data_IF_578771637511
#
_entry.id   IF_578771637511
#
_cell.length_a   1.000
_cell.length_b   1.000
_cell.length_c   1.000
_cell.angle_alpha   90.00
_cell.angle_beta   90.00
_cell.angle_gamma   90.00
#
_symmetry.space_group_name_H-M   'P 1'
#
loop_
_entity.id
_entity.type
_entity.pdbx_description
1 polymer ?
#
# COMPACT_ATOMS: atom_id res chain seq x y z
N UNK A 1 3.72 -5.62 21.83
CA UNK A 1 3.81 -5.27 20.26
C UNK A 1 5.07 -3.72 20.92
N UNK A 2 5.90 -3.24 19.66
CA UNK A 2 6.18 -1.76 19.71
C UNK A 2 5.50 -0.93 18.81
N UNK A 3 5.12 0.44 18.95
CA UNK A 3 4.47 1.13 18.35
C UNK A 3 5.25 1.54 17.94
N UNK A 4 4.89 2.40 16.28
CA UNK A 4 6.41 2.80 15.63
C UNK A 4 5.92 4.46 16.22
N UNK A 5 7.74 4.81 16.12
CA UNK A 5 7.86 6.36 16.51
C UNK A 5 7.34 7.28 15.41
N UNK A 6 7.28 8.38 15.74
CA UNK A 6 6.65 9.19 14.79
C UNK A 6 7.57 9.75 13.23
N UNK A 7 8.59 9.11 13.75
CA UNK A 7 9.53 9.36 12.17
C UNK A 7 9.11 8.25 11.67
N UNK A 8 9.05 7.14 11.98
CA UNK A 8 8.80 5.67 11.34
C UNK A 8 7.44 5.82 10.81
N UNK A 9 6.51 6.11 11.21
CA UNK A 9 5.01 7.00 10.73
C UNK A 9 5.36 7.72 9.25
N UNK A 10 5.71 8.72 9.25
CA UNK A 10 6.26 9.77 8.26
C UNK A 10 7.09 9.17 7.34
N UNK A 11 7.88 8.34 7.59
CA UNK A 11 8.98 7.38 6.57
C UNK A 11 7.83 6.25 6.09
N UNK A 12 7.32 5.79 6.65
CA UNK A 12 5.73 4.47 6.57
C UNK A 12 5.13 5.90 5.54
N UNK A 13 4.51 6.89 5.68
CA UNK A 13 3.36 7.37 4.92
C UNK A 13 4.27 8.34 3.66
N UNK A 14 5.52 8.21 3.54
CA UNK A 14 6.34 8.78 2.45
C UNK A 14 6.73 7.99 1.78
N UNK A 15 7.45 7.16 2.18
CA UNK A 15 8.58 6.75 1.48
C UNK A 15 7.70 4.85 1.25
N UNK A 16 6.46 4.67 1.95
CA UNK A 16 5.94 3.55 2.06
C UNK A 16 7.12 2.39 2.17
N UNK A 17 7.46 1.87 3.40
CA UNK A 17 8.41 0.65 3.29
C UNK A 17 8.29 -0.28 2.63
N UNK A 18 9.34 -0.97 1.66
CA UNK A 18 9.07 -2.39 0.93
C UNK A 18 9.17 -3.42 1.81
N UNK A 19 9.41 -3.19 3.10
CA UNK A 19 9.41 -4.37 3.83
C UNK A 19 8.45 -3.94 5.11
N UNK A 20 7.53 -5.00 5.67
CA UNK A 20 6.47 -4.73 6.41
C UNK A 20 7.70 -5.02 7.44
N UNK A 21 7.06 -3.88 8.66
CA UNK A 21 7.84 -4.25 9.89
C UNK A 21 7.84 -5.63 10.71
N UNK A 22 8.91 -6.28 11.57
CA UNK A 22 9.00 -7.00 12.61
C UNK A 22 7.48 -6.99 13.64
N UNK A 23 6.87 -5.91 13.58
CA UNK A 23 5.83 -5.75 14.96
C UNK A 23 4.24 -5.98 13.80
N UNK A 24 4.34 -5.69 12.74
CA UNK A 24 2.97 -5.81 11.87
C UNK A 24 2.80 -7.43 11.04
N UNK A 25 2.62 -8.25 12.56
CA UNK A 25 2.30 -9.84 12.86
C UNK A 25 0.73 -9.78 12.04
N UNK A 26 -0.07 -8.82 12.65
CA UNK A 26 -1.35 -9.28 12.57
C UNK A 26 -2.21 -8.47 11.71
N UNK A 27 -1.78 -7.16 11.22
CA UNK A 27 -2.59 -6.47 10.36
C UNK A 27 -1.87 -5.64 9.08
N UNK A 28 -2.38 -5.96 7.95
CA UNK A 28 -1.99 -5.55 6.71
C UNK A 28 -1.61 -3.83 6.72
N UNK A 29 -0.40 -3.70 6.86
CA UNK A 29 -0.37 -1.95 6.77
C UNK A 29 -0.38 -1.14 5.10
N UNK A 30 -0.19 -2.24 4.38
CA UNK A 30 -0.56 -1.60 2.88
C UNK A 30 -2.19 -2.01 2.32
N UNK A 31 -2.72 -1.07 2.38
CA UNK A 31 -4.02 -1.20 1.32
C UNK A 31 -3.87 -0.39 0.27
N UNK A 32 -4.91 -1.01 -1.34
CA UNK A 32 -4.20 -0.17 -1.86
C UNK A 32 -4.65 1.36 -1.72
N UNK A 33 -5.67 1.79 -1.04
CA UNK A 33 -5.61 3.47 -0.80
C UNK A 33 -4.60 3.91 0.10
N UNK A 34 -4.25 3.48 0.85
CA UNK A 34 -2.32 3.45 1.10
C UNK A 34 -1.26 3.69 0.22
N UNK A 35 -1.36 2.64 -0.59
CA UNK A 35 -0.30 2.81 -2.06
C UNK A 35 -0.67 3.81 -2.67
N UNK A 36 -2.18 4.14 -3.40
CA UNK A 36 -2.47 4.89 -3.73
C UNK A 36 -2.05 6.81 -3.33
N UNK A 37 -2.60 6.65 -2.12
CA UNK A 37 -2.56 8.16 -1.33
C UNK A 37 -0.77 8.41 -1.52
N UNK A 38 -0.37 7.12 -1.21
CA UNK A 38 1.49 7.73 -0.90
C UNK A 38 1.95 8.10 -2.42
N UNK A 39 1.51 7.31 -3.51
CA UNK A 39 2.03 7.30 -5.20
C UNK A 39 1.46 9.12 -5.42
N UNK A 40 0.20 9.15 -5.00
CA UNK A 40 -0.39 10.88 -5.12
C UNK A 40 0.79 12.15 -4.67
N UNK A 41 1.49 11.72 -3.27
CA UNK A 41 1.74 12.27 -2.16
C UNK A 41 3.25 12.52 -3.51
N UNK A 42 3.97 11.19 -3.73
CA UNK A 42 5.26 11.49 -4.17
C UNK A 42 5.17 12.22 -5.54
N UNK A 43 3.88 12.02 -6.29
CA UNK A 43 4.15 12.07 -7.59
C UNK A 43 4.01 14.55 -7.23
N UNK A 44 2.90 14.56 -6.42
CA UNK A 44 3.33 15.96 -6.41
C UNK A 44 4.29 16.74 -6.14
N UNK A 45 5.04 16.38 -4.79
CA UNK A 45 6.17 16.65 -4.45
C UNK A 45 7.00 17.05 -5.20
N UNK A 46 7.36 15.86 -5.93
CA UNK A 46 8.13 15.59 -7.43
C UNK A 46 8.12 16.67 -8.48
N UNK A 47 6.65 16.88 -8.75
CA UNK A 47 5.91 18.06 -9.34
C UNK A 47 6.66 19.22 -8.83
N UNK A 48 6.10 19.92 -7.68
CA UNK A 48 6.79 20.86 -6.92
C UNK A 48 8.30 20.84 -7.30
N UNK A 49 9.12 19.72 -7.15
CA UNK A 49 10.19 19.92 -7.16
C UNK A 49 10.94 20.57 -8.43
N UNK A 50 10.11 20.34 -9.18
CA UNK A 50 10.31 19.65 -10.72
C UNK A 50 9.99 21.41 -11.48
N UNK A 51 9.31 22.10 -10.80
CA UNK A 51 8.67 23.35 -10.96
C UNK A 51 9.88 24.16 -10.44
N UNK A 52 10.40 23.92 -9.20
CA UNK A 52 11.91 24.46 -8.56
C UNK A 52 12.95 24.42 -9.41
N UNK A 53 13.09 23.58 -9.93
CA UNK A 53 14.39 23.46 -10.75
C UNK A 53 14.37 23.91 -11.70
N UNK A 54 12.75 23.98 -12.66
CA UNK A 54 12.94 25.32 -13.93
C UNK A 54 13.41 26.47 -13.81
N UNK A 55 13.00 26.72 -12.17
CA UNK A 55 13.74 28.59 -11.97
C UNK A 55 15.59 28.62 -12.40
N UNK A 56 16.22 27.23 -12.50
CA UNK A 56 17.83 27.06 -12.13
C UNK A 56 18.48 26.65 -13.51
N UNK A 57 17.59 25.86 -14.20
CA UNK A 57 17.78 24.92 -15.17
C UNK A 57 17.03 25.40 -16.91
N UNK A 58 17.46 24.71 -18.01
CA UNK A 58 16.86 24.81 -19.17
C UNK A 58 15.88 23.85 -19.02
N UNK A 59 13.84 24.37 -19.26
CA UNK A 59 13.10 23.77 -19.21
C UNK A 59 12.92 22.31 -19.66
N UNK A 60 13.79 22.49 -20.93
CA UNK A 60 13.99 20.83 -21.46
C UNK A 60 14.49 20.16 -20.94
N UNK A 61 15.64 19.98 -20.81
CA UNK A 61 16.14 19.46 -19.57
C UNK A 61 15.59 18.88 -17.95
N UNK A 62 14.98 19.80 -17.47
CA UNK A 62 13.96 19.59 -16.36
C UNK A 62 12.71 19.08 -17.07
N UNK A 63 12.48 19.02 -17.85
CA UNK A 63 10.85 18.21 -18.29
C UNK A 63 11.30 16.83 -18.26
N UNK A 64 12.40 16.19 -19.18
CA UNK A 64 13.17 14.60 -18.98
C UNK A 64 13.20 14.48 -17.64
N UNK A 65 14.23 15.23 -16.79
CA UNK A 65 14.57 14.46 -15.60
C UNK A 65 13.19 14.36 -14.52
N UNK A 66 12.08 15.16 -15.11
CA UNK A 66 10.88 15.26 -13.99
C UNK A 66 9.97 13.94 -14.73
N UNK A 67 10.47 13.50 -15.85
CA UNK A 67 9.23 12.14 -16.66
C UNK A 67 10.43 11.05 -15.95
N UNK A 68 11.25 11.58 -15.98
CA UNK A 68 12.21 9.97 -15.51
C UNK A 68 12.24 9.69 -13.89
N UNK A 69 12.38 11.02 -13.09
CA UNK A 69 12.01 10.69 -11.65
C UNK A 69 10.30 10.50 -11.31
N UNK A 70 10.06 11.26 -12.17
CA UNK A 70 8.21 10.37 -11.54
C UNK A 70 7.93 9.37 -12.11
N UNK A 71 8.20 8.70 -13.06
CA UNK A 71 8.05 7.34 -13.17
C UNK A 71 8.82 6.49 -12.15
N UNK A 72 10.39 6.66 -12.16
CA UNK A 72 10.89 5.94 -11.62
C UNK A 72 10.53 5.87 -9.71
N UNK A 73 10.69 6.88 -9.28
CA UNK A 73 10.30 7.46 -7.59
C UNK A 73 8.81 7.49 -7.38
N UNK A 74 8.02 7.98 -8.42
CA UNK A 74 6.35 8.15 -8.17
C UNK A 74 5.92 6.54 -8.30
N UNK A 75 5.64 6.22 -9.64
CA UNK A 75 4.95 5.12 -10.14
C UNK A 75 5.47 4.12 -9.86
N UNK A 76 7.07 3.82 -10.30
CA UNK A 76 7.14 2.33 -10.27
C UNK A 76 7.68 1.88 -8.84
N UNK A 77 7.99 2.43 -7.96
CA UNK A 77 7.46 1.98 -6.33
C UNK A 77 6.19 1.59 -5.97
N UNK A 78 4.70 2.18 -6.36
CA UNK A 78 3.58 2.10 -6.01
C UNK A 78 2.89 1.10 -6.92
N UNK A 79 3.62 0.77 -8.19
CA UNK A 79 3.30 -0.43 -9.08
C UNK A 79 3.93 -2.24 -8.44
N UNK A 80 5.16 -1.82 -7.76
CA UNK A 80 5.74 -3.24 -6.88
C UNK A 80 5.13 -2.84 -5.64
N UNK A 81 4.86 -2.47 -5.03
CA UNK A 81 4.00 -2.67 -3.93
C UNK A 81 2.78 -2.99 -3.99
N UNK A 82 1.90 -2.44 -5.33
CA UNK A 82 0.62 -3.46 -5.49
C UNK A 82 0.26 -4.80 -5.83
N UNK A 83 1.42 -4.97 -6.84
CA UNK A 83 1.90 -6.57 -6.85
C UNK A 83 2.12 -6.93 -5.69
N UNK A 84 2.74 -6.78 -4.75
CA UNK A 84 3.20 -7.30 -3.37
C UNK A 84 1.74 -7.78 -2.34
N UNK A 85 1.15 -6.73 -2.82
CA UNK A 85 -0.50 -7.03 -2.06
C UNK A 85 -1.03 -7.34 -2.47
N UNK A 86 -0.93 -7.44 -4.18
CA UNK A 86 -1.94 -9.02 -4.62
C UNK A 86 -1.62 -9.91 -4.66
N UNK A 87 -0.55 -10.57 -4.35
CA UNK A 87 0.40 -11.75 -3.81
C UNK A 87 -0.37 -12.08 -2.89
N UNK A 88 -0.40 -11.11 -1.87
CA UNK A 88 -0.83 -11.55 -0.54
C UNK A 88 -2.12 -11.86 -0.50
N UNK A 89 -3.43 -11.32 -0.97
CA UNK A 89 -4.16 -11.31 -1.17
C UNK A 89 -5.03 -12.44 -2.05
N UNK A 90 -4.48 -12.98 -3.27
CA UNK A 90 -3.87 -14.24 -3.70
C UNK A 90 -3.89 -15.57 -2.63
N UNK A 91 -2.76 -15.39 -2.10
CA UNK A 91 -2.61 -16.48 -0.64
C UNK A 91 -3.59 -16.45 0.27
N UNK A 92 -4.34 -15.67 0.48
CA UNK A 92 -5.53 -15.40 1.23
C UNK A 92 -6.63 -16.49 0.88
N UNK A 93 -6.77 -16.06 -0.51
CA UNK A 93 -8.27 -15.98 -1.35
C UNK A 93 -8.05 -17.39 -1.80
N UNK A 94 -6.53 -17.69 -1.91
CA UNK A 94 -6.85 -19.41 -1.92
C UNK A 94 -6.34 -20.25 -1.02
N UNK A 95 -5.95 -20.22 0.42
CA UNK A 95 -5.73 -20.68 1.65
C UNK A 95 -6.30 -20.78 2.56
N UNK A 96 -7.30 -19.71 1.94
CA UNK A 96 -8.42 -19.56 3.58
C UNK A 96 -9.96 -19.73 3.74
N UNK A 97 -10.37 -19.92 4.41
CA UNK A 97 -12.26 -19.90 4.43
C UNK A 97 -12.41 -18.16 3.99
N UNK A 98 -11.43 -17.37 4.12
CA UNK A 98 -12.17 -15.80 4.32
C UNK A 98 -12.43 -15.52 2.81
N UNK A 99 -10.84 -16.40 1.78
CA UNK A 99 -11.54 -16.29 0.64
C UNK A 99 -12.18 -16.51 -0.25
N UNK A 100 -12.75 -17.31 0.25
CA UNK A 100 -14.29 -17.80 -0.50
C UNK A 100 -15.76 -17.39 0.04
N UNK A 101 -15.03 -16.19 1.22
CA UNK A 101 -16.40 -15.47 1.90
C UNK A 101 -16.68 -14.51 1.22
N UNK A 102 -18.46 -14.29 1.17
CA UNK A 102 -18.98 -13.42 0.49
C UNK A 102 -18.87 -11.49 1.30
N UNK A 103 -18.70 -11.59 2.20
CA UNK A 103 -17.83 -10.65 3.28
C UNK A 103 -16.25 -10.43 3.01
N UNK A 104 -15.60 -11.06 2.25
CA UNK A 104 -14.30 -10.98 2.43
C UNK A 104 -13.75 -9.40 1.40
N UNK A 105 -13.25 -8.19 1.31
CA UNK A 105 -13.13 -7.21 0.43
C UNK A 105 -11.86 -7.56 0.36
N UNK A 106 -11.16 -8.09 -0.51
CA UNK A 106 -9.56 -8.31 -1.62
C UNK A 106 -9.13 -6.63 -1.30
N UNK A 107 -9.80 -5.23 -1.38
CA UNK A 107 -9.07 -4.14 -1.74
C UNK A 107 -8.59 -4.00 -0.39
N UNK A 108 -8.96 -4.23 0.75
CA UNK A 108 -8.72 -3.79 1.87
C UNK A 108 -8.40 -4.69 2.69
N UNK A 109 -8.06 -5.81 2.37
CA UNK A 109 -8.24 -7.22 2.91
C UNK A 109 -8.96 -7.06 4.31
N UNK A 110 -10.09 -6.93 4.31
CA UNK A 110 -11.06 -6.60 5.56
C UNK A 110 -12.46 -7.35 5.48
N UNK A 111 -12.62 -7.93 6.43
CA UNK A 111 -14.07 -8.66 6.81
C UNK A 111 -15.26 -7.17 6.62
N UNK A 112 -15.82 -7.48 5.97
CA UNK A 112 -16.75 -6.72 6.33
C UNK A 112 -18.25 -6.51 7.21
N UNK A 113 -18.09 -7.35 7.67
CA UNK A 113 -19.26 -7.74 9.42
C UNK A 113 -18.16 -7.06 10.50
N UNK A 114 -17.26 -7.39 10.48
CA UNK A 114 -16.49 -7.25 11.81
C UNK A 114 -15.34 -5.58 11.63
N UNK A 115 -15.38 -5.88 10.43
CA UNK A 115 -14.56 -4.58 10.27
C UNK A 115 -13.19 -4.38 10.53
N UNK A 116 -12.81 -6.34 10.27
CA UNK A 116 -11.48 -6.72 11.05
C UNK A 116 -10.49 -7.43 9.49
N UNK A 117 -9.22 -6.77 9.40
CA UNK A 117 -8.36 -7.37 8.60
C UNK A 117 -8.03 -8.82 8.91
N UNK A 118 -7.89 -9.76 7.94
CA UNK A 118 -8.08 -10.94 7.60
C UNK A 118 -6.16 -11.31 7.67
N UNK A 119 -6.42 -11.94 8.11
CA UNK A 119 -4.85 -13.06 8.24
C UNK A 119 -5.36 -14.18 7.70
N UNK A 120 -3.62 -15.10 7.59
CA UNK A 120 -3.72 -16.50 6.89
C UNK A 120 -3.73 -17.31 7.91
N UNK A 121 -3.57 -16.84 9.42
CA UNK A 121 -4.01 -17.87 10.43
C UNK A 121 -5.15 -18.14 11.20
N UNK A 122 -5.89 -17.17 11.28
CA UNK A 122 -7.54 -17.36 11.52
C UNK A 122 -8.49 -16.48 10.78
N UNK A 123 -9.91 -17.17 11.01
CA UNK A 123 -10.57 -16.35 10.30
C UNK A 123 -10.81 -15.21 11.34
N UNK A 124 -11.69 -14.34 11.24
CA UNK A 124 -12.05 -13.29 12.56
C UNK A 124 -13.11 -13.59 13.15
N UNK A 125 -14.16 -14.03 12.01
CA UNK A 125 -15.38 -14.29 12.82
C UNK A 125 -15.42 -15.89 12.97
N UNK A 126 -14.35 -16.57 13.29
CA UNK A 126 -14.37 -18.11 13.48
C UNK A 126 -15.02 -19.30 12.53
N UNK A 127 -15.28 -18.61 11.72
CA UNK A 127 -16.17 -19.04 10.66
C UNK A 127 -18.25 -19.40 11.12
N UNK A 128 -18.20 -18.73 12.54
CA UNK A 128 -19.62 -18.24 12.40
C UNK A 128 -20.47 -17.47 11.26
N UNK A 129 -20.49 -16.61 11.25
CA UNK A 129 -20.51 -15.54 10.62
C UNK A 129 -19.87 -15.75 8.69
N UNK A 130 -19.34 -16.66 8.49
CA UNK A 130 -19.09 -16.91 7.46
C UNK A 130 -20.25 -17.57 5.93
N UNK A 131 -19.90 -16.58 4.34
CA UNK A 131 -21.27 -17.00 3.73
C UNK A 131 -20.50 -17.36 2.38
N UNK A 132 -20.62 -18.38 1.53
CA UNK A 132 -19.79 -18.20 0.59
C UNK A 132 -20.41 -17.69 -0.55
N UNK A 133 -19.57 -17.43 -0.63
CA UNK A 133 -20.31 -17.05 -2.71
C UNK A 133 -20.59 -17.12 -3.77
#
# INVERSE_FOLDING_TARGET
MREPTDGEKLLDLFLLRTKEPEYAVDMPFYTTGSIVAAALMRVAILGVASIILSQWMDSTKVWWFAMITLWAIGVFPAWLQYQRFHEKIEKITDGTLCGACRHFNATNQLCMILDEHVTNEHPPCEGEAWEPR
#
